data_IF_349318411431
#
_entry.id   IF_349318411431
#
_cell.length_a   1.000
_cell.length_b   1.000
_cell.length_c   1.000
_cell.angle_alpha   90.00
_cell.angle_beta   90.00
_cell.angle_gamma   90.00
#
_symmetry.space_group_name_H-M   'P 1'
#
loop_
_entity.id
_entity.type
_entity.pdbx_description
1 polymer ?
#
# COMPACT_ATOMS: atom_id res chain seq x y z
N UNK A 1 -23.57 18.79 -21.42
CA UNK A 1 -23.99 20.11 -20.55
C UNK A 1 -23.56 19.74 -19.47
N UNK A 2 -22.20 20.26 -19.36
CA UNK A 2 -21.67 20.09 -17.86
C UNK A 2 -22.39 21.65 -16.80
N UNK A 3 -22.90 21.47 -16.29
CA UNK A 3 -23.08 22.21 -14.80
C UNK A 3 -21.92 23.21 -14.85
N UNK A 4 -21.92 24.60 -14.85
CA UNK A 4 -21.00 25.22 -14.52
C UNK A 4 -20.64 25.43 -12.85
N UNK A 5 -21.69 24.77 -12.35
CA UNK A 5 -21.57 25.24 -11.06
C UNK A 5 -21.24 24.11 -9.86
N UNK A 6 -20.62 22.77 -10.54
CA UNK A 6 -19.84 22.25 -9.68
C UNK A 6 -18.89 22.90 -8.75
N UNK A 7 -18.87 22.36 -7.52
CA UNK A 7 -18.04 23.06 -6.06
C UNK A 7 -16.77 22.20 -6.58
N UNK A 8 -16.00 23.33 -6.74
CA UNK A 8 -14.37 22.77 -7.33
C UNK A 8 -14.28 21.33 -5.37
N UNK A 9 -13.50 20.38 -6.42
CA UNK A 9 -13.56 19.60 -5.38
C UNK A 9 -12.56 20.00 -4.27
N UNK A 10 -12.77 20.11 -2.41
CA UNK A 10 -12.23 20.52 -1.64
C UNK A 10 -11.50 19.48 -1.12
N UNK A 11 -10.02 20.35 -0.71
CA UNK A 11 -8.74 19.58 -0.31
C UNK A 11 -9.51 18.89 0.99
N UNK A 12 -9.89 19.45 2.13
CA UNK A 12 -10.13 19.39 3.10
C UNK A 12 -11.82 19.14 3.31
N UNK A 13 -12.02 18.11 3.66
CA UNK A 13 -13.33 17.28 3.80
C UNK A 13 -14.16 16.83 6.24
N UNK A 14 -15.18 16.98 5.53
CA UNK A 14 -15.72 16.67 6.90
C UNK A 14 -14.75 15.31 7.54
N UNK A 15 -14.99 14.41 7.01
CA UNK A 15 -14.63 13.10 6.64
C UNK A 15 -12.97 13.43 7.48
N UNK A 16 -12.29 14.50 6.60
CA UNK A 16 -10.63 14.39 7.16
C UNK A 16 -10.58 15.06 8.36
N UNK A 17 -12.02 15.80 9.01
CA UNK A 17 -11.89 16.40 10.51
C UNK A 17 -11.64 14.95 10.88
N UNK A 18 -12.72 14.30 11.23
CA UNK A 18 -13.06 12.87 11.59
C UNK A 18 -12.00 12.36 11.86
N UNK A 19 -11.39 11.73 10.44
CA UNK A 19 -9.69 11.08 10.18
C UNK A 19 -8.96 11.23 11.07
N UNK A 20 -8.30 12.98 10.82
CA UNK A 20 -7.79 13.37 12.06
C UNK A 20 -7.85 13.54 13.40
N UNK A 21 -9.00 13.97 13.91
CA UNK A 21 -9.23 13.52 14.99
C UNK A 21 -9.21 12.45 15.89
N UNK A 22 -9.99 11.44 14.75
CA UNK A 22 -9.16 9.76 15.51
C UNK A 22 -7.85 9.23 15.11
N UNK A 23 -7.39 9.93 14.39
CA UNK A 23 -5.60 9.65 14.71
C UNK A 23 -4.71 10.17 15.64
N UNK A 24 -5.30 11.37 16.36
CA UNK A 24 -4.77 12.13 17.11
C UNK A 24 -5.26 11.38 18.31
N UNK A 25 -6.12 11.03 18.42
CA UNK A 25 -6.92 10.20 19.67
C UNK A 25 -6.04 8.69 19.56
N UNK A 26 -6.05 8.38 18.89
CA UNK A 26 -5.00 6.83 18.52
C UNK A 26 -3.56 7.18 18.79
N UNK A 27 -2.95 8.37 18.45
CA UNK A 27 -1.80 8.92 19.07
C UNK A 27 -1.39 9.13 20.41
N UNK A 28 -2.79 9.43 20.64
CA UNK A 28 -2.80 10.44 22.63
C UNK A 28 -2.75 9.10 23.12
N UNK A 29 -3.43 7.47 22.71
CA UNK A 29 -3.64 6.89 24.00
C UNK A 29 -2.35 5.50 23.59
N UNK A 30 -1.52 6.11 22.45
CA UNK A 30 -0.23 4.85 22.34
C UNK A 30 0.65 5.70 22.70
N UNK A 31 0.70 7.18 22.99
CA UNK A 31 1.64 7.67 24.02
C UNK A 31 1.18 7.91 25.42
N UNK A 32 0.17 7.94 25.20
CA UNK A 32 -0.35 7.50 27.07
C UNK A 32 0.29 5.58 27.53
N UNK A 33 -0.80 5.46 26.99
CA UNK A 33 -0.18 3.72 26.92
C UNK A 33 1.44 3.18 27.31
N UNK A 34 1.87 3.60 26.21
CA UNK A 34 3.39 3.09 26.03
C UNK A 34 4.21 4.30 26.51
N UNK A 35 3.77 5.26 27.51
CA UNK A 35 4.33 6.18 28.11
C UNK A 35 5.63 5.46 29.19
N UNK A 36 5.27 4.83 29.78
CA UNK A 36 7.08 3.83 30.35
C UNK A 36 7.69 3.56 29.90
N UNK A 37 7.58 2.50 28.57
CA UNK A 37 8.26 2.51 27.57
C UNK A 37 9.33 3.96 26.53
N UNK A 38 8.69 4.39 26.94
CA UNK A 38 9.23 5.52 26.16
C UNK A 38 9.84 6.27 27.08
N UNK A 39 9.83 6.29 28.00
CA UNK A 39 10.80 6.56 29.06
C UNK A 39 12.44 5.90 29.23
N UNK A 40 11.90 5.08 29.44
CA UNK A 40 13.24 3.76 29.52
C UNK A 40 14.01 4.27 28.26
N UNK A 41 13.84 4.37 26.51
CA UNK A 41 14.12 4.73 25.71
C UNK A 41 14.75 5.72 25.31
N UNK A 42 14.14 7.43 25.81
CA UNK A 42 14.56 8.40 25.71
C UNK A 42 15.36 8.88 26.88
N UNK A 43 15.50 7.76 27.71
CA UNK A 43 16.92 7.92 29.06
C UNK A 43 17.92 7.30 27.90
N UNK A 44 18.03 6.72 26.74
CA UNK A 44 19.49 6.37 26.34
C UNK A 44 19.90 7.65 25.17
N UNK A 45 19.02 8.50 25.06
CA UNK A 45 19.38 10.05 24.19
C UNK A 45 19.94 10.95 24.88
N UNK A 46 21.45 11.53 24.77
CA UNK A 46 22.10 12.56 25.19
C UNK A 46 21.53 13.36 24.44
N UNK A 47 20.67 14.45 25.42
CA UNK A 47 20.03 15.71 25.18
C UNK A 47 20.71 16.50 25.02
N UNK A 48 21.60 17.33 26.05
CA UNK A 48 22.98 18.27 25.17
C UNK A 48 23.78 17.42 24.05
N UNK A 49 23.82 16.65 23.98
CA UNK A 49 24.25 16.85 22.43
C UNK A 49 23.67 16.62 21.00
N UNK A 50 23.87 15.51 19.95
CA UNK A 50 23.60 15.61 18.67
C UNK A 50 22.15 14.87 18.69
N UNK A 51 21.12 15.31 19.86
CA UNK A 51 19.64 13.93 19.88
C UNK A 51 19.22 13.99 18.93
N UNK A 52 19.51 14.64 17.85
CA UNK A 52 18.73 14.67 16.39
C UNK A 52 19.08 13.56 15.80
N UNK A 53 20.44 13.09 15.88
CA UNK A 53 20.66 11.62 15.20
C UNK A 53 20.22 10.15 15.93
N UNK A 54 19.58 10.45 16.60
CA UNK A 54 18.93 9.13 17.42
C UNK A 54 17.31 8.97 17.13
N UNK A 55 17.05 10.20 16.22
CA UNK A 55 15.90 9.78 15.64
C UNK A 55 15.65 9.50 14.49
N UNK A 56 14.74 8.05 13.98
CA UNK A 56 14.64 7.60 12.55
C UNK A 56 13.80 8.67 12.10
N UNK A 57 13.97 9.95 11.15
CA UNK A 57 14.05 10.72 10.02
C UNK A 57 13.23 10.08 9.09
N UNK A 58 13.95 8.42 8.36
CA UNK A 58 13.05 8.16 7.82
C UNK A 58 11.54 7.42 8.43
N UNK A 59 11.55 7.03 9.13
CA UNK A 59 10.25 6.88 9.88
C UNK A 59 9.31 7.94 9.79
N UNK A 60 9.97 8.61 10.53
CA UNK A 60 9.03 10.15 10.48
C UNK A 60 8.58 10.91 9.52
N UNK A 61 9.47 10.61 8.71
CA UNK A 61 9.06 11.43 7.29
C UNK A 61 7.86 10.23 6.15
N UNK A 62 8.30 8.82 6.12
CA UNK A 62 7.22 8.23 5.96
C UNK A 62 5.83 8.53 6.54
N UNK A 63 5.95 8.15 7.82
CA UNK A 63 4.97 7.88 8.87
C UNK A 63 4.27 10.11 8.60
N UNK A 64 4.36 10.82 8.48
CA UNK A 64 4.36 12.42 8.08
C UNK A 64 3.09 12.56 6.99
N UNK A 65 4.38 11.78 5.69
CA UNK A 65 4.01 11.36 4.38
C UNK A 65 2.41 10.79 4.55
N UNK A 66 2.58 9.76 4.74
CA UNK A 66 1.43 8.83 4.98
C UNK A 66 0.25 9.52 5.40
N UNK A 67 0.38 9.68 6.73
CA UNK A 67 -0.62 10.77 7.42
C UNK A 67 -1.08 12.29 7.00
N UNK A 68 -0.44 12.71 5.78
CA UNK A 68 -0.95 13.48 5.21
C UNK A 68 -1.61 13.03 3.96
N UNK A 69 -1.34 12.10 3.37
CA UNK A 69 -1.65 11.81 2.61
C UNK A 69 -3.33 11.06 2.35
N UNK A 70 -3.31 10.16 3.39
CA UNK A 70 -4.63 9.65 3.51
C UNK A 70 -5.85 10.50 4.54
N UNK A 71 -5.34 11.74 5.12
CA UNK A 71 -6.67 12.88 5.61
C UNK A 71 -6.79 13.74 4.32
N UNK A 72 -5.66 14.07 3.13
CA UNK A 72 -6.32 14.79 1.94
C UNK A 72 -7.33 13.93 1.51
N UNK A 73 -8.26 15.08 0.99
CA UNK A 73 -9.67 14.28 0.11
C UNK A 73 -10.22 13.48 1.16
N UNK A 74 -10.47 12.79 2.16
CA UNK A 74 -10.81 11.81 2.69
C UNK A 74 -12.24 11.48 2.58
N UNK A 75 -12.63 10.31 2.49
CA UNK A 75 -14.38 9.90 2.26
C UNK A 75 -14.02 8.48 3.12
N UNK A 76 -15.07 7.96 4.02
CA UNK A 76 -15.13 7.29 4.62
C UNK A 76 -15.85 5.90 3.96
N UNK A 77 -16.78 6.11 3.06
CA UNK A 77 -17.31 5.29 2.38
C UNK A 77 -17.05 4.37 1.66
N UNK A 78 -15.39 5.36 0.79
CA UNK A 78 -14.55 4.79 0.02
C UNK A 78 -12.86 4.08 0.45
N UNK A 79 -13.03 4.93 1.18
CA UNK A 79 -11.72 4.55 2.17
C UNK A 79 -12.19 3.56 3.34
N UNK A 80 -13.02 2.86 3.62
CA UNK A 80 -13.51 1.68 4.44
C UNK A 80 -13.22 0.34 3.62
N UNK A 81 -14.04 0.40 1.86
CA UNK A 81 -13.44 -0.79 1.49
C UNK A 81 -11.75 -1.10 0.72
N UNK A 82 -11.30 0.24 0.80
CA UNK A 82 -9.64 0.26 0.94
C UNK A 82 -9.03 -0.32 1.93
N UNK A 83 -9.73 0.08 3.44
CA UNK A 83 -9.02 -0.60 4.39
C UNK A 83 -9.37 -1.99 4.63
N UNK A 84 -10.75 -2.52 5.05
CA UNK A 84 -11.12 -4.16 4.37
C UNK A 84 -10.35 -5.10 3.41
N UNK A 85 -9.71 -4.08 2.12
CA UNK A 85 -8.96 -5.12 1.18
C UNK A 85 -7.79 -5.00 1.43
N UNK A 86 -7.15 -3.89 1.95
CA UNK A 86 -5.72 -3.56 2.83
C UNK A 86 -5.39 -4.59 3.76
N UNK A 87 -6.41 -4.89 4.53
CA UNK A 87 -6.48 -6.02 6.15
C UNK A 87 -6.35 -6.77 5.54
N UNK A 88 -7.09 -7.65 4.34
CA UNK A 88 -7.55 -8.88 4.17
C UNK A 88 -6.09 -9.06 3.23
N UNK A 89 -5.42 -8.50 2.24
CA UNK A 89 -4.67 -8.28 1.62
C UNK A 89 -3.57 -8.60 2.31
N UNK A 90 -3.25 -7.81 2.90
CA UNK A 90 -1.57 -7.54 3.74
C UNK A 90 -1.34 -9.32 4.83
N UNK A 91 -2.66 -9.31 5.43
CA UNK A 91 -2.92 -10.84 5.87
C UNK A 91 -2.67 -12.27 4.85
N UNK A 92 -3.15 -12.10 3.69
CA UNK A 92 -2.59 -13.07 2.29
C UNK A 92 -1.07 -13.08 2.08
N UNK A 93 -0.54 -11.31 1.81
CA UNK A 93 0.78 -11.08 1.71
C UNK A 93 2.04 -12.25 2.64
N UNK A 94 1.41 -11.20 4.05
CA UNK A 94 2.09 -12.13 4.99
C UNK A 94 2.48 -13.14 5.15
N UNK A 95 1.63 -14.14 5.13
CA UNK A 95 1.08 -15.54 5.12
C UNK A 95 1.64 -15.88 4.40
N UNK A 96 1.87 -15.33 2.96
CA UNK A 96 2.97 -16.30 2.32
C UNK A 96 4.16 -16.01 2.39
N UNK A 97 4.48 -14.79 2.60
CA UNK A 97 6.12 -14.90 2.57
C UNK A 97 6.84 -15.17 3.76
N UNK A 98 6.06 -15.01 5.34
CA UNK A 98 6.63 -15.44 6.81
C UNK A 98 6.57 -16.66 6.35
N UNK A 99 5.32 -17.79 6.02
CA UNK A 99 5.35 -18.98 6.00
C UNK A 99 6.08 -19.86 5.14
N UNK A 100 6.52 -18.92 4.02
CA UNK A 100 7.56 -19.24 2.93
C UNK A 100 8.85 -19.39 3.22
N UNK A 101 9.22 -18.68 4.26
CA UNK A 101 10.39 -18.29 4.83
C UNK A 101 11.45 -17.29 3.41
N UNK A 102 10.39 -16.60 2.62
CA UNK A 102 10.70 -15.54 2.09
C UNK A 102 11.47 -14.19 2.73
N UNK A 103 10.68 -13.70 3.44
CA UNK A 103 11.07 -12.76 4.69
C UNK A 103 10.75 -13.68 6.28
N UNK A 104 11.51 -12.67 7.10
CA UNK A 104 11.28 -12.94 8.18
C UNK A 104 11.47 -11.50 8.92
N UNK A 105 10.49 -11.59 10.39
CA UNK A 105 10.44 -10.28 11.52
C UNK A 105 11.07 -10.76 12.01
N UNK A 106 11.45 -9.64 13.18
CA UNK A 106 12.40 -10.14 14.23
C UNK A 106 11.75 -10.54 15.66
N UNK A 107 10.23 -10.33 15.58
CA UNK A 107 9.54 -11.12 16.36
C UNK A 107 9.21 -12.37 16.00
N UNK A 108 9.85 -13.67 14.90
CA UNK A 108 9.46 -14.45 14.05
C UNK A 108 8.24 -14.61 14.04
N UNK A 109 7.41 -14.27 14.58
CA UNK A 109 5.70 -14.80 14.13
C UNK A 109 5.59 -14.79 12.95
N UNK A 110 4.48 -15.33 12.07
CA UNK A 110 4.20 -15.99 10.76
C UNK A 110 2.47 -16.08 10.78
N UNK A 111 1.52 -15.22 10.43
CA UNK A 111 1.81 -14.11 10.03
C UNK A 111 1.95 -13.35 11.27
N UNK A 112 2.84 -11.87 11.31
CA UNK A 112 3.03 -11.03 12.55
C UNK A 112 1.69 -10.12 12.55
N UNK A 113 0.92 -10.63 13.04
CA UNK A 113 -0.55 -9.30 13.51
C UNK A 113 -0.36 -7.91 13.36
N UNK A 114 1.04 -7.54 13.96
CA UNK A 114 1.33 -6.43 14.63
C UNK A 114 1.93 -5.31 13.31
N UNK A 115 1.93 -6.01 12.11
CA UNK A 115 1.97 -5.02 10.72
C UNK A 115 0.62 -5.08 10.02
N UNK A 116 0.01 -5.89 10.38
CA UNK A 116 -1.64 -5.91 9.67
C UNK A 116 -1.88 -4.61 9.22
N UNK A 117 -2.12 -3.45 10.36
CA UNK A 117 -2.48 -2.48 10.17
C UNK A 117 -1.66 -1.43 9.67
N UNK A 118 -0.56 -1.56 9.51
CA UNK A 118 0.03 -0.70 8.33
C UNK A 118 -0.35 -0.84 6.93
N UNK A 119 -0.95 -1.93 6.17
CA UNK A 119 -1.81 -2.45 4.78
C UNK A 119 -2.69 -1.35 4.67
N UNK A 120 -3.19 -1.27 5.70
CA UNK A 120 -4.47 -0.15 5.16
C UNK A 120 -4.26 1.32 5.14
N UNK A 121 -3.01 1.72 5.89
CA UNK A 121 -2.49 3.05 5.61
C UNK A 121 -1.70 3.02 4.21
N UNK A 122 -0.97 1.75 3.96
CA UNK A 122 -0.19 2.10 3.03
C UNK A 122 -0.67 1.68 1.97
N UNK A 123 -2.31 1.38 1.38
CA UNK A 123 -2.96 1.33 0.67
C UNK A 123 -4.20 2.49 0.21
N UNK A 124 -4.53 3.20 1.64
CA UNK A 124 -4.80 4.16 1.44
C UNK A 124 -3.75 5.85 1.29
N UNK A 125 -2.60 5.55 1.11
CA UNK A 125 -1.71 6.70 0.50
C UNK A 125 -1.20 6.59 -1.00
N UNK A 126 -1.35 4.99 -1.66
CA UNK A 126 -1.17 4.55 -2.77
C UNK A 126 -2.17 4.82 -3.62
N UNK A 127 -3.62 4.66 -3.24
CA UNK A 127 -4.66 5.08 -3.68
C UNK A 127 -4.76 6.53 -4.13
N UNK A 128 -4.32 7.49 -2.98
CA UNK A 128 -4.26 8.87 -3.14
C UNK A 128 -3.10 9.58 -4.30
N UNK A 129 -1.96 8.78 -3.98
CA UNK A 129 -1.29 9.24 -4.86
C UNK A 129 -1.69 8.52 -6.39
N UNK A 130 -1.96 7.46 -6.88
CA UNK A 130 -2.53 6.99 -7.91
C UNK A 130 -3.21 8.34 -8.48
N UNK A 131 -4.25 8.63 -7.84
CA UNK A 131 -5.35 9.59 -8.49
C UNK A 131 -4.53 10.98 -8.31
N UNK A 132 -3.90 11.08 -7.93
CA UNK A 132 -3.19 12.09 -8.35
C UNK A 132 -2.30 12.43 -9.62
N UNK A 133 -1.39 11.25 -10.17
CA UNK A 133 -0.34 11.04 -10.58
C UNK A 133 -1.49 10.93 -11.66
N UNK A 134 -2.81 9.96 -12.05
CA UNK A 134 -3.72 9.50 -12.90
C UNK A 134 -4.15 11.81 -13.28
N UNK A 135 -4.55 11.94 -12.39
CA UNK A 135 -5.12 13.89 -12.74
C UNK A 135 -3.60 14.30 -13.03
N UNK A 136 -2.63 14.48 -12.73
CA UNK A 136 -1.79 15.13 -13.27
C UNK A 136 -0.97 14.51 -14.91
N UNK A 137 -1.01 13.40 -15.24
CA UNK A 137 -1.34 12.61 -16.27
C UNK A 137 -2.15 12.93 -17.30
N UNK A 138 -3.62 13.38 -17.11
CA UNK A 138 -4.52 13.31 -17.97
C UNK A 138 -4.26 15.29 -17.88
N UNK A 139 -3.94 16.10 -16.96
CA UNK A 139 -3.58 17.03 -17.27
C UNK A 139 -2.51 17.34 -18.30
N UNK A 140 -1.46 16.63 -18.07
CA UNK A 140 -0.15 17.09 -19.31
C UNK A 140 -0.13 16.65 -20.46
N UNK A 141 -1.49 15.55 -20.76
CA UNK A 141 -1.05 15.11 -21.97
C UNK A 141 -2.33 15.47 -22.75
N UNK A 142 -3.74 15.88 -22.35
CA UNK A 142 -4.62 15.91 -22.51
C UNK A 142 -5.54 15.25 -23.17
N UNK A 143 -5.29 13.87 -22.98
CA UNK A 143 -5.86 12.69 -23.47
C UNK A 143 -6.56 12.51 -22.35
N UNK A 144 -8.22 12.79 -22.70
CA UNK A 144 -9.25 12.43 -21.61
C UNK A 144 -9.44 10.84 -22.13
N UNK A 145 -9.36 10.05 -21.34
CA UNK A 145 -10.19 8.62 -21.55
C UNK A 145 -9.13 7.51 -23.07
N UNK A 146 -8.33 6.46 -22.91
CA UNK A 146 -8.37 5.70 -23.85
C UNK A 146 -6.84 4.85 -23.58
N UNK A 147 -6.78 3.69 -23.48
CA UNK A 147 -5.37 2.92 -23.67
C UNK A 147 -4.35 3.64 -24.51
N UNK A 148 -3.84 4.92 -24.26
CA UNK A 148 -2.77 4.92 -25.57
C UNK A 148 -1.84 3.78 -25.88
N UNK A 149 -1.37 3.02 -26.98
CA UNK A 149 -0.03 2.57 -27.49
C UNK A 149 1.15 2.86 -26.24
N UNK A 150 1.11 3.83 -25.81
CA UNK A 150 2.14 3.80 -24.96
C UNK A 150 2.11 3.01 -23.57
N UNK A 151 0.86 3.68 -22.76
CA UNK A 151 0.33 2.69 -21.35
C UNK A 151 0.19 1.02 -21.70
N UNK A 152 -0.25 0.56 -23.09
CA UNK A 152 -0.17 -0.99 -23.35
C UNK A 152 1.57 -1.24 -23.16
N UNK A 153 2.24 -0.71 -24.11
CA UNK A 153 3.91 -1.26 -23.88
C UNK A 153 4.32 -0.87 -22.45
N UNK A 154 4.20 0.27 -22.09
CA UNK A 154 4.69 0.48 -20.51
C UNK A 154 3.96 -0.69 -19.57
N UNK A 155 2.80 -1.15 -19.26
CA UNK A 155 2.27 -1.74 -19.05
C UNK A 155 3.19 -3.24 -19.40
N UNK A 156 2.66 -4.00 -20.26
CA UNK A 156 3.90 -5.11 -20.57
C UNK A 156 4.79 -5.20 -20.28
N UNK A 157 5.60 -3.95 -20.36
CA UNK A 157 7.07 -4.31 -20.13
C UNK A 157 7.06 -4.68 -18.61
N UNK A 158 6.69 -3.67 -17.90
CA UNK A 158 6.40 -3.80 -16.41
C UNK A 158 6.30 -4.78 -15.46
N UNK A 159 5.07 -5.33 -16.06
CA UNK A 159 4.11 -6.40 -15.63
C UNK A 159 4.98 -7.87 -15.84
N UNK A 160 5.78 -7.80 -17.06
CA UNK A 160 6.28 -8.70 -17.91
C UNK A 160 7.82 -8.88 -17.39
N UNK A 161 8.28 -8.06 -17.04
CA UNK A 161 9.46 -8.10 -16.39
C UNK A 161 9.49 -8.24 -14.38
N UNK A 162 8.76 -7.73 -13.64
CA UNK A 162 8.30 -8.07 -12.80
C UNK A 162 7.55 -9.45 -12.63
N UNK A 163 7.38 -9.98 -13.53
CA UNK A 163 7.00 -11.74 -13.61
C UNK A 163 7.80 -12.34 -13.57
N UNK A 164 8.81 -12.10 -14.36
CA UNK A 164 10.22 -12.68 -14.67
C UNK A 164 10.63 -12.81 -12.69
N UNK A 165 10.91 -11.38 -12.79
CA UNK A 165 11.76 -11.24 -11.40
C UNK A 165 11.27 -11.92 -10.16
N UNK A 166 9.80 -12.12 -10.18
CA UNK A 166 8.89 -13.03 -9.15
C UNK A 166 9.09 -14.41 -9.28
N UNK A 167 9.20 -15.36 -10.01
CA UNK A 167 10.05 -16.34 -10.74
C UNK A 167 10.96 -16.96 -9.92
N UNK A 168 12.23 -15.84 -10.95
CA UNK A 168 13.52 -16.25 -10.08
C UNK A 168 13.65 -15.97 -8.45
N UNK A 169 13.19 -15.10 -8.23
CA UNK A 169 12.99 -14.83 -6.56
C UNK A 169 11.93 -15.33 -5.75
N UNK A 170 11.07 -16.14 -6.15
CA UNK A 170 10.63 -17.19 -5.40
C UNK A 170 10.87 -18.74 -6.03
N UNK A 171 11.97 -18.98 -7.01
CA UNK A 171 12.42 -20.24 -6.84
C UNK A 171 12.79 -20.95 -6.17
N UNK A 172 13.04 -20.31 -4.81
CA UNK A 172 13.40 -21.61 -3.64
C UNK A 172 12.81 -22.44 -2.86
N UNK A 173 11.25 -21.64 -2.74
CA UNK A 173 9.83 -22.05 -2.52
C UNK A 173 8.53 -22.69 -3.55
N UNK A 174 9.13 -22.96 -4.61
CA UNK A 174 8.40 -24.33 -5.20
C UNK A 174 8.05 -25.30 -4.61
N UNK A 175 8.40 -25.75 -3.63
CA UNK A 175 7.74 -26.85 -2.55
C UNK A 175 6.55 -26.50 -1.95
N UNK A 176 6.28 -24.93 -1.58
CA UNK A 176 5.26 -24.42 -0.90
C UNK A 176 3.73 -23.84 -1.64
N UNK A 177 2.85 -24.76 -1.32
CA UNK A 177 1.11 -23.88 -2.07
C UNK A 177 1.47 -22.93 -1.89
N UNK A 178 1.51 -22.17 -1.27
CA UNK A 178 1.34 -20.26 -1.33
C UNK A 178 2.12 -20.05 -2.29
N UNK A 179 3.42 -20.32 -2.44
CA UNK A 179 4.05 -19.86 -3.58
C UNK A 179 3.15 -19.86 -5.00
N UNK A 180 2.73 -21.19 -5.47
CA UNK A 180 1.99 -21.02 -6.51
C UNK A 180 0.70 -20.79 -6.30
N UNK A 181 0.06 -20.37 -5.58
CA UNK A 181 -1.22 -19.32 -5.18
C UNK A 181 -1.27 -17.84 -5.56
N UNK A 182 0.20 -17.67 -4.64
CA UNK A 182 0.76 -16.03 -5.07
C UNK A 182 0.87 -16.32 -6.73
N UNK A 183 1.75 -16.92 -7.29
CA UNK A 183 1.81 -16.89 -8.58
C UNK A 183 0.61 -17.07 -9.76
N UNK A 184 0.05 -18.06 -9.55
CA UNK A 184 -1.31 -18.17 -9.82
C UNK A 184 -2.12 -17.20 -10.11
N UNK A 185 -1.97 -15.36 -8.62
CA UNK A 185 -2.77 -14.62 -8.50
C UNK A 185 -2.09 -13.75 -9.73
N UNK A 186 -1.04 -13.87 -9.55
CA UNK A 186 0.16 -12.39 -10.21
C UNK A 186 -0.50 -13.08 -12.07
N UNK A 187 -0.09 -14.22 -12.71
CA UNK A 187 -0.44 -14.58 -13.70
C UNK A 187 -1.95 -13.91 -14.09
N UNK A 188 -2.93 -13.90 -13.15
CA UNK A 188 -4.15 -13.92 -13.65
C UNK A 188 -4.32 -12.64 -13.38
N UNK A 189 -4.00 -11.64 -12.33
CA UNK A 189 -4.23 -9.97 -12.53
C UNK A 189 -3.36 -9.85 -13.79
N UNK A 190 -1.89 -10.10 -14.46
CA UNK A 190 -1.52 -10.02 -15.70
C UNK A 190 -2.23 -9.98 -16.81
N UNK A 191 -2.95 -11.14 -17.27
CA UNK A 191 -3.36 -11.43 -18.40
C UNK A 191 -4.89 -10.89 -18.36
N UNK A 192 -5.45 -10.39 -17.25
CA UNK A 192 -6.66 -9.61 -17.65
C UNK A 192 -6.86 -8.16 -16.74
N UNK A 193 -6.14 -7.33 -17.84
CA UNK A 193 -6.42 -6.09 -17.41
C UNK A 193 -7.37 -5.69 -17.71
N UNK A 194 -7.94 -4.66 -16.85
CA UNK A 194 -9.15 -3.84 -16.67
C UNK A 194 -8.67 -2.32 -17.25
N UNK A 195 -7.60 -1.80 -16.84
CA UNK A 195 -7.65 -0.26 -17.64
C UNK A 195 -5.66 -0.59 -17.36
N UNK A 196 -5.09 -0.23 -18.39
CA UNK A 196 -3.75 -0.47 -18.49
C UNK A 196 -3.38 0.88 -17.63
N UNK A 197 -3.31 2.44 -18.11
CA UNK A 197 -3.39 3.17 -17.57
C UNK A 197 -3.24 3.26 -15.90
N UNK A 198 -4.24 2.93 -15.66
CA UNK A 198 -4.58 2.92 -14.17
C UNK A 198 -3.84 1.68 -13.51
N UNK A 199 -3.69 0.60 -14.15
CA UNK A 199 -2.61 -0.06 -13.68
C UNK A 199 -1.60 -0.06 -13.22
N UNK A 200 -0.79 0.93 -14.49
CA UNK A 200 0.66 1.32 -14.50
C UNK A 200 0.64 2.46 -13.20
N UNK A 201 -0.19 3.08 -13.50
CA UNK A 201 0.10 4.19 -12.40
C UNK A 201 -0.02 3.78 -11.02
N UNK A 202 -0.96 2.57 -10.76
CA UNK A 202 -1.27 2.00 -9.20
C UNK A 202 -0.27 1.22 -8.60
N UNK A 203 0.98 0.76 -10.01
CA UNK A 203 1.72 0.00 -9.78
C UNK A 203 3.11 1.17 -9.74
N UNK A 204 3.10 1.75 -9.84
CA UNK A 204 4.23 2.52 -10.39
C UNK A 204 4.11 4.04 -9.03
N UNK A 205 2.59 4.28 -7.93
CA UNK A 205 2.63 4.60 -6.68
C UNK A 205 3.13 3.66 -5.83
N UNK A 206 2.97 2.29 -6.16
CA UNK A 206 2.97 1.42 -5.30
C UNK A 206 4.44 1.02 -4.55
N UNK A 207 5.04 1.07 -5.92
CA UNK A 207 6.65 0.40 -5.94
C UNK A 207 7.30 2.10 -4.91
N UNK A 208 6.64 3.16 -6.08
CA UNK A 208 7.60 4.28 -5.34
C UNK A 208 7.42 4.56 -3.51
N UNK A 209 6.23 4.48 -3.13
CA UNK A 209 5.76 4.01 -1.48
C UNK A 209 6.94 2.86 -0.80
N UNK A 210 6.56 1.70 -1.98
CA UNK A 210 7.47 0.44 -1.50
C UNK A 210 8.72 1.09 -1.09
N UNK A 211 9.53 1.41 -1.95
CA UNK A 211 11.08 1.79 -1.60
C UNK A 211 10.81 2.22 -0.45
N UNK A 212 10.43 3.20 -0.10
CA UNK A 212 10.73 3.96 1.50
C UNK A 212 10.53 3.21 2.70
N UNK A 213 9.37 2.20 2.27
CA UNK A 213 8.44 1.15 3.16
C UNK A 213 10.31 0.32 3.33
N UNK A 214 10.35 -0.66 2.45
CA UNK A 214 11.34 -1.82 2.40
C UNK A 214 12.62 -1.01 2.46
N UNK A 215 12.89 0.08 2.29
CA UNK A 215 14.84 0.97 2.75
C UNK A 215 14.52 0.90 4.38
N UNK A 216 13.26 1.18 5.12
CA UNK A 216 12.95 1.57 6.35
C UNK A 216 13.33 0.39 7.01
N UNK A 217 12.36 -0.58 6.80
CA UNK A 217 12.14 -2.09 7.42
C UNK A 217 12.97 -2.59 7.17
N UNK A 218 13.88 -2.90 6.57
CA UNK A 218 15.44 -3.56 5.95
C UNK A 218 16.33 -3.42 6.37
N UNK A 219 16.80 -1.96 6.66
CA UNK A 219 17.96 -1.18 7.56
C UNK A 219 18.02 -1.36 8.47
N UNK A 220 16.31 -1.11 9.42
CA UNK A 220 16.50 -1.25 10.63
C UNK A 220 16.12 -2.48 11.40
N UNK A 221 16.39 -3.71 10.17
CA UNK A 221 16.24 -5.13 10.63
C UNK A 221 14.67 -5.37 11.30
N UNK A 222 13.59 -4.70 10.87
CA UNK A 222 12.08 -4.61 11.15
C UNK A 222 11.97 -6.06 10.30
N UNK A 223 12.57 -6.48 9.42
CA UNK A 223 12.04 -7.46 8.52
C UNK A 223 13.71 -7.66 7.48
N UNK A 224 14.13 -9.17 6.97
CA UNK A 224 15.25 -9.42 6.97
C UNK A 224 14.38 -10.49 5.24
N UNK A 225 15.00 -10.05 4.28
CA UNK A 225 14.61 -11.20 3.01
C UNK A 225 15.71 -12.40 3.06
N UNK A 226 15.61 -13.47 2.34
CA UNK A 226 16.24 -14.69 2.56
C UNK A 226 17.28 -13.96 1.33
N UNK A 227 17.45 -13.21 0.68
CA UNK A 227 18.48 -12.46 0.01
C UNK A 227 19.44 -11.65 0.92
N UNK A 228 19.25 -11.02 2.07
CA UNK A 228 19.86 -10.00 2.53
C UNK A 228 20.27 -8.75 1.87
N UNK A 229 19.24 -8.27 0.66
CA UNK A 229 19.42 -6.63 -0.03
C UNK A 229 18.38 -5.97 0.56
N UNK A 230 19.23 -4.96 0.86
CA UNK A 230 18.67 -3.73 1.54
C UNK A 230 18.28 -2.45 0.85
N UNK A 231 17.20 -2.02 0.22
CA UNK A 231 16.37 -2.87 0.25
C UNK A 231 15.98 -3.99 -1.27
N UNK A 232 15.24 -5.16 -1.21
CA UNK A 232 15.41 -5.58 -2.52
C UNK A 232 14.47 -5.39 -3.72
N UNK A 233 15.04 -5.34 -4.83
CA UNK A 233 14.57 -4.94 -5.70
C UNK A 233 13.41 -5.50 -6.22
N UNK A 234 12.98 -6.93 -6.09
CA UNK A 234 11.49 -7.92 -5.76
C UNK A 234 10.88 -7.16 -4.77
N UNK A 235 11.30 -6.75 -3.45
CA UNK A 235 10.25 -6.58 -2.53
C UNK A 235 9.50 -5.08 -3.01
N UNK A 236 10.43 -4.11 -3.45
CA UNK A 236 9.69 -2.50 -3.75
C UNK A 236 9.22 -3.02 -4.69
N UNK A 237 9.29 -3.96 -5.83
CA UNK A 237 8.41 -3.90 -7.01
C UNK A 237 6.97 -4.53 -6.84
N UNK A 238 7.35 -5.59 -5.83
CA UNK A 238 5.85 -6.30 -5.25
C UNK A 238 5.22 -5.39 -4.06
N UNK A 239 5.26 -4.60 -3.79
CA UNK A 239 4.39 -2.97 -2.88
C UNK A 239 3.75 -2.46 -4.44
N UNK A 240 4.04 -2.92 -5.51
CA UNK A 240 3.39 -2.22 -6.61
C UNK A 240 2.34 -3.24 -7.00
N UNK A 241 2.67 -4.25 -7.33
CA UNK A 241 2.01 -5.27 -7.77
C UNK A 241 1.09 -5.58 -6.68
N UNK A 242 0.90 -5.80 -5.08
CA UNK A 242 -0.01 -5.54 -4.37
C UNK A 242 -0.98 -4.81 -4.35
N UNK A 243 -0.50 -3.35 -4.94
CA UNK A 243 -1.03 -2.13 -4.76
C UNK A 243 -2.48 -2.55 -6.31
N UNK A 244 -1.96 -2.94 -7.26
CA UNK A 244 -2.61 -3.53 -8.28
C UNK A 244 -3.78 -4.24 -7.66
N UNK A 245 -3.22 -5.54 -7.13
CA UNK A 245 -4.09 -6.84 -6.64
C UNK A 245 -4.97 -5.78 -5.75
N UNK A 246 -4.95 -5.22 -4.68
CA UNK A 246 -5.55 -4.69 -3.69
C UNK A 246 -7.09 -3.58 -4.46
N UNK A 247 -6.18 -2.86 -5.64
CA UNK A 247 -7.18 -2.39 -6.60
C UNK A 247 -8.34 -3.23 -7.23
N UNK A 248 -7.63 -4.65 -7.31
CA UNK A 248 -8.65 -5.32 -8.55
C UNK A 248 -9.14 -5.67 -6.93
N UNK A 249 -9.36 -6.37 -6.22
CA UNK A 249 -10.04 -6.76 -5.63
C UNK A 249 -11.12 -6.10 -4.83
N UNK A 250 -10.55 -4.45 -4.73
CA UNK A 250 -11.73 -3.75 -4.62
C UNK A 250 -13.02 -3.71 -5.73
N UNK A 251 -12.62 -3.84 -6.93
CA UNK A 251 -13.19 -3.38 -7.94
C UNK A 251 -14.24 -4.68 -7.91
N UNK A 252 -14.08 -5.94 -7.82
CA UNK A 252 -14.31 -7.42 -7.49
C UNK A 252 -15.54 -7.36 -6.33
N UNK A 253 -15.01 -7.14 -5.16
CA UNK A 253 -15.65 -6.32 -3.95
C UNK A 253 -16.95 -5.53 -4.25
N UNK A 254 -16.70 -4.38 -5.41
CA UNK A 254 -18.10 -3.70 -5.49
C UNK A 254 -18.81 -3.93 -6.54
N UNK A 255 -18.65 -4.74 -7.29
CA UNK A 255 -19.29 -5.57 -8.06
C UNK A 255 -20.28 -6.88 -7.32
N UNK A 256 -19.63 -7.57 -6.44
CA UNK A 256 -20.22 -8.61 -5.80
C UNK A 256 -21.46 -7.81 -4.77
N UNK A 257 -20.90 -6.90 -4.03
CA UNK A 257 -21.84 -5.87 -3.07
C UNK A 257 -23.08 -5.29 -4.11
N UNK A 258 -22.79 -5.13 -5.32
CA UNK A 258 -23.68 -4.16 -6.12
C UNK A 258 -24.96 -5.27 -6.28
N UNK A 259 -25.13 -6.49 -7.21
CA UNK A 259 -25.48 -7.47 -7.20
C UNK A 259 -26.12 -7.78 -6.29
N UNK A 260 -25.52 -8.20 -4.79
CA UNK A 260 -26.01 -8.36 -3.74
C UNK A 260 -26.97 -7.64 -3.77
N UNK A 261 -26.57 -6.32 -3.51
CA UNK A 261 -27.85 -4.67 -2.95
C UNK A 261 -29.38 -5.25 -4.36
N UNK A 262 -29.37 -5.24 -5.63
CA UNK A 262 -29.90 -5.56 -6.25
C UNK A 262 -30.65 -6.75 -5.97
N UNK A 263 -30.28 -7.41 -5.88
CA UNK A 263 -31.23 -9.23 -5.42
C UNK A 263 -31.99 -8.90 -4.25
N UNK A 264 -31.51 -8.38 -3.02
CA UNK A 264 -31.85 -7.79 -2.02
C UNK A 264 -33.06 -6.36 -1.77
N UNK A 265 -32.89 -5.43 -2.64
CA UNK A 265 -33.24 -4.87 -2.85
C UNK A 265 -34.91 -4.68 -4.37
N UNK A 266 -34.94 -5.92 -4.20
CA UNK A 266 -36.31 -6.37 -5.11
C UNK A 266 -37.22 -6.71 -4.62
N UNK A 267 -37.40 -6.20 -3.33
CA UNK A 267 -39.15 -6.47 -2.77
C UNK A 267 -39.28 -5.13 -2.19
#
# INVERSE_FOLDING_TARGET
>A
MESPNAPRPRFWTRDSSILLGGFFLVIFLIVYIWWPLAEEVLAYIDWDGEWWRYLDWLLLGIFAFMSLTIVARADLKTDALIVFVGICGGLAVESWGTQTNLWHYYTAERPPLWIIPAWPIASLSIDRITRLLSFLNTKATKIHEGDSLLFKMLYWMTFGSFMILMVAFVSPTFDKSYTWLSLTLCVLLILTPTDYRFAFLTFVAGAGLGYFLELWGTTRECWTYYTLETPPLFAVLAHGMAAVAFWRAGLVARMVIGKWRLVMGGW
#
